data_IF_151683674570
#
_entry.id   IF_151683674570
#
_cell.length_a   1.000
_cell.length_b   1.000
_cell.length_c   1.000
_cell.angle_alpha   90.00
_cell.angle_beta   90.00
_cell.angle_gamma   90.00
#
_symmetry.space_group_name_H-M   'P 1'
#
loop_
_entity.id
_entity.type
_entity.pdbx_description
1 polymer ?
#
# COMPACT_ATOMS: atom_id res chain seq x y z
N UNK A 1 4.53 8.30 -18.78
CA UNK A 1 3.30 8.93 -18.07
C UNK A 1 2.04 9.47 -18.04
N UNK A 2 2.36 10.52 -19.57
CA UNK A 2 1.38 11.10 -19.59
C UNK A 2 0.78 10.52 -21.30
N UNK A 3 0.90 9.59 -21.99
CA UNK A 3 0.69 9.43 -23.17
C UNK A 3 -0.16 8.25 -23.22
N UNK A 4 -0.58 7.40 -22.09
CA UNK A 4 -1.47 6.17 -22.18
C UNK A 4 -2.17 6.56 -21.58
N UNK A 5 -2.61 6.90 -20.55
CA UNK A 5 -4.25 7.15 -19.72
C UNK A 5 -4.97 8.35 -20.47
N UNK A 6 -4.82 9.15 -21.65
CA UNK A 6 -5.54 10.00 -21.83
C UNK A 6 -6.89 9.42 -22.68
N UNK A 7 -7.17 8.21 -22.72
CA UNK A 7 -8.55 7.66 -23.60
C UNK A 7 -8.98 6.59 -23.39
N UNK A 8 -8.49 6.29 -22.15
CA UNK A 8 -9.44 4.91 -21.78
C UNK A 8 -10.03 4.55 -20.50
N UNK A 9 -11.74 5.07 -20.50
CA UNK A 9 -12.61 5.11 -19.13
C UNK A 9 -12.40 4.07 -18.07
N UNK A 10 -12.16 2.75 -18.47
CA UNK A 10 -11.56 2.12 -17.22
C UNK A 10 -10.30 2.38 -16.36
N UNK A 11 -9.39 3.64 -16.74
CA UNK A 11 -8.08 3.96 -15.78
C UNK A 11 -9.11 5.33 -14.78
N UNK A 12 -10.26 5.68 -14.83
CA UNK A 12 -10.99 6.28 -13.95
C UNK A 12 -10.81 5.77 -12.48
N UNK A 13 -11.47 4.42 -12.75
CA UNK A 13 -11.71 3.53 -11.08
C UNK A 13 -10.04 3.01 -10.54
N UNK A 14 -9.12 3.15 -11.12
CA UNK A 14 -8.20 2.17 -10.79
C UNK A 14 -7.90 1.65 -9.08
N UNK A 15 -8.55 2.27 -8.39
CA UNK A 15 -8.42 2.54 -6.66
C UNK A 15 -9.52 1.12 -6.54
N UNK A 16 -10.56 1.49 -7.23
CA UNK A 16 -11.44 0.38 -6.54
C UNK A 16 -10.93 -1.36 -6.81
N UNK A 17 -9.40 -1.30 -7.55
CA UNK A 17 -8.98 -2.69 -7.71
C UNK A 17 -7.90 -3.01 -6.68
N UNK A 18 -7.90 -1.65 -5.43
CA UNK A 18 -6.69 -2.46 -4.51
C UNK A 18 -7.18 -3.31 -3.92
N UNK A 19 -5.89 -4.18 -3.31
CA UNK A 19 -6.54 -5.16 -2.48
C UNK A 19 -6.48 -4.58 -1.01
N UNK A 20 -6.12 -3.55 -0.67
CA UNK A 20 -6.62 -3.22 0.76
C UNK A 20 -8.05 -2.27 0.61
N UNK A 21 -8.66 -2.67 -0.55
CA UNK A 21 -10.35 -1.72 0.00
C UNK A 21 -11.18 -2.21 0.60
N UNK A 22 -10.97 -3.93 1.12
CA UNK A 22 -11.81 -4.14 2.01
C UNK A 22 -11.58 -3.64 3.79
N UNK A 23 -10.21 -2.91 3.74
CA UNK A 23 -9.60 -2.80 5.34
C UNK A 23 -11.29 -1.21 5.77
N UNK A 24 -11.68 -0.55 4.54
CA UNK A 24 -12.53 0.33 4.36
C UNK A 24 -11.53 1.68 5.94
N UNK A 25 -10.22 1.65 5.63
CA UNK A 25 -9.76 2.58 6.75
C UNK A 25 -10.57 3.99 6.70
N UNK A 26 -10.28 4.86 7.20
CA UNK A 26 -10.80 6.52 7.28
C UNK A 26 -10.60 7.00 6.47
N UNK A 27 -10.75 7.68 5.29
CA UNK A 27 -10.26 8.29 4.10
C UNK A 27 -10.57 9.83 4.84
N UNK A 28 -11.02 10.38 5.08
CA UNK A 28 -11.11 11.53 5.53
C UNK A 28 -10.60 11.93 6.93
N UNK A 29 -9.39 13.11 6.95
CA UNK A 29 -8.46 13.54 7.77
C UNK A 29 -9.35 13.75 9.11
N UNK A 30 -10.42 14.21 8.83
CA UNK A 30 -11.19 14.54 10.24
C UNK A 30 -12.07 13.16 10.93
N UNK A 31 -12.02 12.03 9.85
CA UNK A 31 -12.48 10.65 10.94
C UNK A 31 -11.56 10.48 11.72
N UNK A 32 -10.09 9.83 10.74
CA UNK A 32 -8.95 9.69 11.44
C UNK A 32 -8.06 10.71 12.90
N UNK A 33 -8.95 11.47 13.01
CA UNK A 33 -8.21 12.04 14.18
C UNK A 33 -9.29 12.22 14.88
N UNK A 34 -10.38 11.44 15.03
CA UNK A 34 -11.22 10.98 16.37
C UNK A 34 -10.75 9.75 16.84
N UNK A 35 -9.76 8.72 16.15
CA UNK A 35 -9.65 7.64 16.16
C UNK A 35 -8.29 7.53 17.46
N UNK A 36 -8.90 6.58 18.33
CA UNK A 36 -7.54 6.90 19.39
C UNK A 36 -6.14 6.10 18.94
N UNK A 37 -5.38 6.48 19.31
CA UNK A 37 -3.40 6.29 18.94
C UNK A 37 -3.66 4.40 18.45
N UNK A 38 -4.67 3.71 19.07
CA UNK A 38 -4.49 2.38 19.21
C UNK A 38 -4.72 1.71 17.89
N UNK A 39 -6.01 2.01 17.40
CA UNK A 39 -6.40 2.24 16.10
C UNK A 39 -6.42 2.63 15.27
N UNK A 40 -5.80 3.50 15.24
CA UNK A 40 -4.26 4.07 14.19
C UNK A 40 -3.73 3.09 13.96
N UNK A 41 -2.70 3.08 14.57
CA UNK A 41 -1.75 2.11 14.89
C UNK A 41 -1.88 0.34 14.06
N UNK A 42 -3.44 0.01 14.59
CA UNK A 42 -3.56 -1.24 14.11
C UNK A 42 -3.67 -0.62 12.49
N UNK A 43 -4.65 0.00 11.79
CA UNK A 43 -4.55 0.66 10.64
C UNK A 43 -3.12 0.58 9.80
N UNK A 44 -2.95 1.42 10.47
CA UNK A 44 -1.51 1.47 10.08
C UNK A 44 -0.54 0.09 9.83
N UNK A 45 -0.56 -0.98 10.36
CA UNK A 45 0.20 -2.06 10.39
C UNK A 45 -0.39 -3.08 9.77
N UNK A 46 -1.72 -2.53 9.10
CA UNK A 46 -2.52 -3.78 8.47
C UNK A 46 -2.37 -3.19 6.71
N UNK A 47 -1.92 -1.74 7.11
CA UNK A 47 -1.65 -0.87 5.68
C UNK A 47 -0.21 -1.57 5.18
N UNK A 48 1.14 -1.77 5.84
CA UNK A 48 2.04 -2.22 6.08
C UNK A 48 2.31 -3.42 5.60
N UNK A 49 1.83 -4.16 6.47
CA UNK A 49 1.70 -5.86 6.04
C UNK A 49 0.69 -6.10 4.71
N UNK A 50 -0.02 -5.10 4.22
CA UNK A 50 -0.43 -5.65 3.03
C UNK A 50 0.33 -5.22 2.08
N UNK A 51 1.52 -4.88 2.05
CA UNK A 51 1.96 -4.19 1.10
C UNK A 51 3.53 -4.90 1.12
N UNK A 52 3.45 -6.33 2.12
CA UNK A 52 4.89 -6.59 2.33
C UNK A 52 5.35 -7.44 0.93
N UNK A 53 4.73 -8.43 0.38
CA UNK A 53 4.26 -8.88 -0.47
C UNK A 53 4.60 -8.19 -1.93
N UNK A 54 3.51 -7.14 -2.06
CA UNK A 54 3.95 -6.33 -3.21
C UNK A 54 5.28 -6.08 -4.05
N UNK A 55 5.62 -5.19 -2.91
CA UNK A 55 6.82 -4.73 -2.67
C UNK A 55 7.97 -5.75 -3.01
N UNK A 56 8.42 -6.77 -2.03
CA UNK A 56 9.03 -7.62 -2.48
C UNK A 56 9.25 -8.02 -3.62
N UNK A 57 7.91 -8.48 -4.64
CA UNK A 57 7.83 -9.15 -5.89
C UNK A 57 8.34 -7.61 -7.14
N UNK A 58 8.26 -6.70 -7.02
CA UNK A 58 8.34 -5.64 -7.43
C UNK A 58 10.26 -5.37 -7.38
N UNK A 59 10.63 -5.80 -6.37
CA UNK A 59 12.21 -5.82 -5.90
C UNK A 59 12.98 -6.94 -6.90
N UNK A 60 12.48 -7.87 -6.46
CA UNK A 60 12.80 -9.26 -6.44
C UNK A 60 12.51 -9.55 -7.99
N UNK A 61 11.73 -10.08 -8.43
CA UNK A 61 10.83 -10.64 -9.10
C UNK A 61 10.15 -9.90 -10.16
N UNK A 62 10.30 -8.77 -10.43
CA UNK A 62 9.76 -8.08 -11.43
C UNK A 62 10.68 -7.04 -12.09
N UNK A 63 12.29 -7.15 -12.05
CA UNK A 63 13.14 -6.22 -12.24
C UNK A 63 13.59 -6.04 -13.32
N UNK A 64 13.43 -7.52 -14.14
CA UNK A 64 13.72 -7.37 -15.50
C UNK A 64 12.67 -7.41 -16.45
N UNK A 65 11.35 -6.97 -15.93
CA UNK A 65 10.25 -6.60 -16.78
C UNK A 65 10.33 -4.64 -17.36
N UNK A 66 9.96 -4.93 -18.62
CA UNK A 66 10.18 -3.47 -19.89
C UNK A 66 9.51 -2.45 -18.52
N UNK A 67 8.69 -2.42 -17.92
CA UNK A 67 7.82 -1.67 -17.33
C UNK A 67 8.72 -1.14 -16.05
N UNK A 68 9.34 -1.84 -15.47
CA UNK A 68 10.34 -1.55 -14.55
C UNK A 68 11.53 -0.57 -14.79
N UNK A 69 11.37 0.51 -14.53
CA UNK A 69 12.44 1.15 -14.82
C UNK A 69 13.68 1.06 -13.88
N UNK A 70 15.21 1.18 -13.85
CA UNK A 70 15.64 1.35 -12.61
C UNK A 70 15.71 2.18 -11.52
N UNK A 71 14.89 3.88 -12.23
CA UNK A 71 14.30 4.48 -11.37
C UNK A 71 13.57 3.80 -10.35
N UNK A 72 12.22 3.44 -11.21
CA UNK A 72 11.40 2.54 -10.74
C UNK A 72 11.93 1.84 -9.49
N UNK A 73 12.96 1.08 -9.52
CA UNK A 73 12.98 -0.60 -8.67
C UNK A 73 14.43 0.23 -7.42
N UNK A 74 14.94 1.66 -7.99
CA UNK A 74 15.68 1.84 -6.84
C UNK A 74 14.77 2.96 -5.83
N UNK A 75 13.31 3.16 -6.63
CA UNK A 75 12.15 4.12 -5.45
C UNK A 75 11.80 3.01 -4.99
N UNK A 76 11.47 1.86 -5.29
CA UNK A 76 10.89 0.54 -4.57
C UNK A 76 11.72 -0.03 -3.56
N UNK A 77 13.14 -0.21 -4.03
CA UNK A 77 13.76 -0.29 -3.03
C UNK A 77 14.10 0.22 -1.60
N UNK A 78 13.81 1.93 -1.54
CA UNK A 78 13.77 2.66 -0.82
C UNK A 78 12.70 2.47 0.31
N UNK A 79 11.25 2.35 -0.68
CA UNK A 79 9.83 2.16 -0.43
C UNK A 79 9.92 0.84 0.73
N UNK A 80 10.42 0.07 0.37
CA UNK A 80 10.78 -1.14 1.21
C UNK A 80 11.68 -1.06 2.62
N UNK A 81 12.88 -0.89 2.21
CA UNK A 81 13.28 -0.43 3.95
C UNK A 81 12.67 0.97 4.78
N UNK A 82 11.52 2.06 4.11
CA UNK A 82 10.85 2.68 4.70
C UNK A 82 9.95 1.71 5.72
N UNK A 83 8.95 1.37 4.79
CA UNK A 83 7.63 0.43 5.42
C UNK A 83 8.49 -0.73 6.62
N UNK A 84 9.44 -1.16 6.16
CA UNK A 84 10.24 -1.90 7.63
C UNK A 84 10.38 -1.76 8.50
N UNK A 85 10.91 -0.28 8.42
CA UNK A 85 11.75 0.60 9.67
C UNK A 85 10.54 1.64 10.27
N UNK A 86 9.11 1.96 9.52
CA UNK A 86 8.28 2.11 10.30
C UNK A 86 7.17 1.22 10.72
N UNK A 87 7.08 -0.14 10.78
CA UNK A 87 6.75 -1.30 10.89
C UNK A 87 7.62 -1.47 12.30
N UNK A 88 8.72 -2.04 12.07
CA UNK A 88 9.28 -1.76 13.62
C UNK A 88 9.34 -1.34 14.82
N UNK A 89 9.11 0.49 13.73
CA UNK A 89 8.76 1.37 14.91
C UNK A 89 7.42 1.08 15.62
N UNK A 90 6.41 1.06 14.67
CA UNK A 90 4.86 0.96 15.41
C UNK A 90 4.90 -0.56 16.29
N UNK A 91 5.68 -1.64 15.87
CA UNK A 91 5.15 -3.32 15.94
C UNK A 91 6.33 -2.74 17.61
N UNK A 92 7.12 -1.75 17.76
CA UNK A 92 7.59 -2.14 19.21
C UNK A 92 7.12 -1.21 20.32
N UNK A 93 6.17 0.05 19.59
CA UNK A 93 5.08 0.75 20.92
C UNK A 93 3.91 -0.15 21.08
N UNK A 94 3.50 -0.62 20.03
CA UNK A 94 1.95 -1.34 19.85
C UNK A 94 2.42 -2.77 19.36
N UNK A 95 2.97 -3.64 20.47
CA UNK A 95 2.84 -4.99 20.28
C UNK A 95 1.15 -5.79 20.21
N UNK A 96 0.70 -5.28 21.01
CA UNK A 96 -0.46 -6.07 21.25
C UNK A 96 -1.03 -5.94 19.95
N UNK A 97 -0.98 -5.29 19.23
CA UNK A 97 -1.45 -4.99 18.17
C UNK A 97 -1.02 -5.74 16.87
N UNK A 98 -0.24 -6.40 17.03
CA UNK A 98 0.11 -7.48 15.96
C UNK A 98 -0.83 -8.53 15.61
N UNK A 99 -1.47 -9.08 16.54
CA UNK A 99 -1.97 -10.35 16.06
C UNK A 99 -3.14 -9.68 16.04
N UNK A 100 -4.17 -8.96 16.74
CA UNK A 100 -5.08 -7.97 15.71
C UNK A 100 -5.31 -7.97 14.65
N UNK A 101 -3.99 -6.76 14.46
CA UNK A 101 -4.32 -6.43 12.96
C UNK A 101 -3.83 -7.69 11.96
N UNK A 102 -3.31 -8.50 12.13
CA UNK A 102 -3.29 -9.71 10.88
C UNK A 102 -4.14 -10.72 11.19
N UNK A 103 -5.14 -10.78 12.22
CA UNK A 103 -6.29 -11.70 12.40
C UNK A 103 -7.11 -11.07 11.84
N UNK A 104 -7.34 -9.50 11.89
CA UNK A 104 -8.29 -9.03 11.07
C UNK A 104 -8.60 -8.76 9.41
N UNK A 105 -7.22 -9.01 8.85
CA UNK A 105 -6.33 -9.16 7.72
C UNK A 105 -7.14 -10.51 7.38
N UNK A 106 -6.87 -11.19 7.53
CA UNK A 106 -7.27 -12.71 7.56
C UNK A 106 -8.58 -12.80 7.12
N UNK A 107 -9.55 -12.05 8.51
CA UNK A 107 -10.87 -12.40 8.01
C UNK A 107 -11.70 -11.89 7.30
N UNK A 108 -10.74 -10.29 6.86
CA UNK A 108 -11.20 -9.07 6.13
C UNK A 108 -10.91 -9.99 4.53
N UNK A 109 -9.94 -10.75 4.20
CA UNK A 109 -9.36 -11.42 2.79
C UNK A 109 -8.44 -10.28 2.54
N UNK A 110 -7.82 -9.68 3.21
CA UNK A 110 -6.75 -8.78 2.25
C UNK A 110 -5.26 -9.43 2.36
N UNK A 111 -5.18 -9.65 0.77
CA UNK A 111 -4.24 -10.43 0.63
C UNK A 111 -4.25 -9.72 -1.07
N UNK A 112 -2.85 -9.52 -1.66
CA UNK A 112 -2.79 -9.73 -2.72
C UNK A 112 -2.40 -10.53 -3.93
N UNK A 113 -3.08 -10.86 -4.95
CA UNK A 113 -3.05 -12.35 -5.60
C UNK A 113 -2.32 -11.46 -7.16
N UNK A 114 -2.07 -10.28 -7.26
CA UNK A 114 -2.26 -9.75 -9.14
C UNK A 114 -0.97 -10.06 -9.58
N UNK A 115 0.20 -11.18 -9.38
CA UNK A 115 1.20 -11.49 -9.68
C UNK A 115 1.36 -12.06 -11.22
N UNK A 116 0.58 -12.59 -11.45
CA UNK A 116 -0.33 -13.05 -12.97
C UNK A 116 -0.29 -12.00 -13.55
N UNK A 117 -1.12 -11.08 -13.33
CA UNK A 117 -1.51 -10.11 -14.18
C UNK A 117 -0.03 -9.67 -14.05
N UNK A 118 0.87 -8.99 -13.48
CA UNK A 118 1.80 -8.34 -13.41
C UNK A 118 2.77 -8.78 -14.34
N UNK A 119 2.66 -10.33 -14.61
CA UNK A 119 3.89 -11.32 -15.66
C UNK A 119 3.20 -11.78 -16.81
N UNK A 120 2.13 -10.87 -17.33
CA UNK A 120 1.24 -11.37 -18.50
C UNK A 120 2.31 -11.37 -19.71
N UNK A 121 2.25 -11.88 -20.57
CA UNK A 121 3.07 -11.90 -21.69
C UNK A 121 2.04 -10.66 -22.71
N UNK A 122 1.11 -10.43 -22.34
CA UNK A 122 -0.16 -9.06 -23.18
C UNK A 122 0.44 -8.14 -22.11
N UNK A 123 1.17 -7.10 -23.05
CA UNK A 123 1.73 -5.62 -22.22
C UNK A 123 0.39 -4.91 -21.98
N UNK A 124 -0.66 -4.37 -22.78
CA UNK A 124 -1.84 -3.66 -22.34
C UNK A 124 -2.48 -4.89 -20.58
N UNK A 125 -2.75 -5.74 -20.62
CA UNK A 125 -2.90 -6.41 -19.58
C UNK A 125 -1.66 -5.86 -18.25
N UNK A 126 -0.69 -6.60 -18.57
CA UNK A 126 0.93 -5.68 -17.99
C UNK A 126 1.00 -4.40 -17.40
N UNK A 127 0.61 -3.10 -18.89
CA UNK A 127 0.32 -1.95 -18.39
C UNK A 127 -0.44 -1.46 -17.25
N UNK A 128 -1.84 -2.49 -17.78
CA UNK A 128 -2.51 -2.06 -17.08
C UNK A 128 -3.06 -2.26 -15.22
N UNK A 129 -2.03 -3.40 -15.28
CA UNK A 129 -1.90 -3.96 -13.71
C UNK A 129 -0.83 -3.34 -12.98
N UNK A 130 0.77 -2.76 -13.64
CA UNK A 130 1.12 -1.68 -12.96
C UNK A 130 1.12 -0.50 -12.81
N UNK A 131 -0.52 -0.13 -13.45
CA UNK A 131 -0.86 1.45 -13.44
C UNK A 131 -1.88 1.13 -11.89
N UNK A 132 -2.47 -0.13 -11.81
CA UNK A 132 -2.96 -0.16 -10.62
C UNK A 132 -2.07 0.19 -9.26
N UNK A 133 -1.33 -1.09 -9.48
CA UNK A 133 -0.18 -1.41 -8.11
C UNK A 133 0.48 -0.21 -7.84
N UNK A 134 0.67 1.17 -8.94
CA UNK A 134 1.55 2.07 -8.40
C UNK A 134 0.28 2.71 -8.03
N UNK A 135 -0.88 3.41 -8.61
CA UNK A 135 -2.25 3.98 -7.99
C UNK A 135 -2.69 3.15 -6.36
N UNK A 136 -2.17 2.31 -6.39
CA UNK A 136 -3.09 1.71 -5.33
C UNK A 136 -1.71 1.82 -4.12
N UNK A 137 -0.67 1.69 -4.15
CA UNK A 137 0.64 2.06 -3.29
C UNK A 137 0.79 3.56 -2.87
N UNK A 138 0.32 4.21 -4.15
CA UNK A 138 0.28 5.68 -3.98
C UNK A 138 -0.70 6.02 -2.65
N UNK A 139 -2.14 5.75 -3.17
CA UNK A 139 -3.12 5.63 -2.18
C UNK A 139 -3.13 5.31 -0.69
N UNK A 140 -2.74 4.89 -0.66
CA UNK A 140 -1.97 3.71 1.02
C UNK A 140 -1.18 4.72 1.57
N UNK A 141 -0.27 4.45 1.02
CA UNK A 141 1.15 5.21 1.20
C UNK A 141 0.53 6.81 1.76
N UNK A 142 -0.28 7.53 1.07
CA UNK A 142 -0.85 8.99 1.63
C UNK A 142 -1.48 8.62 2.99
N UNK A 143 -2.21 7.78 3.05
CA UNK A 143 -3.20 7.25 4.25
C UNK A 143 -2.44 6.87 5.37
N UNK A 144 -1.03 6.35 5.28
CA UNK A 144 0.14 5.70 6.33
C UNK A 144 0.45 7.21 6.69
N UNK A 145 1.13 8.30 5.97
CA UNK A 145 1.20 9.57 5.76
C UNK A 145 0.34 10.30 7.18
N UNK A 146 -0.54 10.56 6.37
CA UNK A 146 -1.69 11.19 7.09
C UNK A 146 -1.85 10.52 8.74
N UNK A 147 -2.16 9.20 8.71
CA UNK A 147 -2.35 8.56 10.44
C UNK A 147 -0.70 8.91 11.05
N UNK A 148 0.26 8.41 10.47
CA UNK A 148 1.42 8.50 10.66
C UNK A 148 1.23 10.38 11.51
N UNK A 149 1.33 11.39 11.04
CA UNK A 149 1.20 12.75 11.12
C UNK A 149 0.16 13.35 12.59
N UNK A 150 -0.74 12.45 12.31
CA UNK A 150 -1.73 12.64 13.44
C UNK A 150 -1.39 11.74 14.66
N UNK A 151 -0.73 11.11 14.40
CA UNK A 151 -0.21 10.27 15.86
C UNK A 151 1.36 11.10 16.20
N UNK A 152 2.14 11.50 15.55
CA UNK A 152 3.01 12.32 15.72
C UNK A 152 2.56 13.85 16.63
N UNK A 153 1.46 14.54 16.23
CA UNK A 153 1.02 15.34 16.82
C UNK A 153 0.11 15.42 17.97
N UNK A 154 0.14 14.34 18.38
CA UNK A 154 -0.92 13.75 19.93
C UNK A 154 0.24 13.69 20.80
N UNK A 155 1.66 13.23 20.24
CA UNK A 155 2.60 13.03 21.45
C UNK A 155 3.32 14.12 21.97
N UNK A 156 3.27 15.43 20.54
CA UNK A 156 4.04 16.34 20.88
C UNK A 156 3.11 17.82 21.29
N UNK A 157 1.64 17.30 21.68
CA UNK A 157 1.36 17.93 22.23
C UNK A 157 0.28 17.64 23.58
#
# INVERSE_FOLDING_TARGET
DENYSQGNPEFNNATDYCHTNPLHAPEEREKAQQMNNEDLSKWILMLLYSWDIPLNHLVMDLRNIKEVSNTTLSRARETVKKVQKLKQLIERQFNQLIFPARKKMVDTHIYWTELQSLTSRDENIRHHAFFILFRCLHRDTRKVDIYTKIMACRIHN
#
